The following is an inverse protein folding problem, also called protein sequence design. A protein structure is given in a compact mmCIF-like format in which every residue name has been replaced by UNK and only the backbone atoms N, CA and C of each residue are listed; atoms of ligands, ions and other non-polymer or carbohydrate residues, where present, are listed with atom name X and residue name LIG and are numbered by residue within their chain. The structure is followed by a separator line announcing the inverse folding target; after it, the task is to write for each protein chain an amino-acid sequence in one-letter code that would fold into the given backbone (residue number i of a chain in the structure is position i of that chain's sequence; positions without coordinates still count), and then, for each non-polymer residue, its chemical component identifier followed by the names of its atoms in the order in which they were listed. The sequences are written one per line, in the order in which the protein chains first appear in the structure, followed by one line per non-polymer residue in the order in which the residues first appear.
data_IF_623360561116
#
_entry.id   IF_623360561116
#
_cell.length_a   1.000
_cell.length_b   1.000
_cell.length_c   1.000
_cell.angle_alpha   90.00
_cell.angle_beta   90.00
_cell.angle_gamma   90.00
#
_symmetry.space_group_name_H-M   'P 1'
#
loop_
_entity.id
_entity.type
_entity.pdbx_description
1 polymer ?
#
# COMPACT_ATOMS: atom_id res chain seq x y z
N UNK A 1 -8.41 -1.80 -7.64
CA UNK A 1 -7.74 -3.07 -7.70
C UNK A 1 -7.05 -3.43 -6.71
N UNK A 2 -6.33 -2.67 -5.92
CA UNK A 2 -5.44 -4.36 -5.02
C UNK A 2 -6.44 -4.36 -3.70
N UNK A 3 -7.55 -3.64 -3.46
CA UNK A 3 -8.61 -4.32 -2.28
C UNK A 3 -9.65 -5.61 -3.40
N UNK A 4 -9.82 -5.67 -4.59
CA UNK A 4 -10.49 -6.43 -4.83
C UNK A 4 -9.54 -7.93 -5.25
N UNK A 5 -7.80 -7.36 -5.18
CA UNK A 5 -6.93 -8.83 -4.55
C UNK A 5 -6.52 -8.89 -3.90
N UNK A 6 -7.24 -8.22 -2.60
CA UNK A 6 -6.54 -8.53 -1.46
C UNK A 6 -7.79 -9.54 -1.02
N UNK A 7 -8.78 -9.35 -1.72
CA UNK A 7 -10.71 -10.23 -1.66
C UNK A 7 -10.44 -11.59 -2.67
N UNK A 8 -9.60 -11.61 -3.54
CA UNK A 8 -9.75 -12.80 -4.63
C UNK A 8 -9.64 -14.15 -3.77
N UNK A 9 -10.35 -14.69 -4.30
CA UNK A 9 -9.69 -16.43 -3.41
C UNK A 9 -9.02 -17.23 -4.88
N UNK A 10 -9.02 -16.63 -5.55
CA UNK A 10 -7.43 -17.40 -6.30
C UNK A 10 -6.12 -17.06 -6.19
N UNK A 11 -6.20 -16.05 -5.35
CA UNK A 11 -4.58 -15.64 -5.15
C UNK A 11 -3.98 -16.48 -3.82
N UNK A 12 -2.74 -16.90 -3.33
CA UNK A 12 -2.41 -17.14 -2.15
C UNK A 12 -2.35 -15.85 -1.19
N UNK A 13 -1.90 -16.79 0.00
CA UNK A 13 -2.07 -15.59 1.45
C UNK A 13 -0.86 -14.36 1.40
N UNK A 14 -0.47 -14.77 0.79
CA UNK A 14 0.81 -13.60 0.56
C UNK A 14 0.38 -13.02 -0.65
N UNK A 15 0.10 -13.24 -1.88
CA UNK A 15 -0.34 -12.03 -2.54
C UNK A 15 -1.78 -11.12 -2.12
N UNK A 16 -2.88 -11.65 -1.24
CA UNK A 16 -3.51 -11.04 -0.58
C UNK A 16 -3.14 -10.56 0.62
N UNK A 17 -2.43 -10.62 1.29
CA UNK A 17 -1.76 -9.69 2.36
C UNK A 17 -0.62 -8.69 2.08
N UNK A 18 -0.07 -8.92 0.89
CA UNK A 18 1.02 -7.94 -0.06
C UNK A 18 -0.14 -6.58 -0.33
N UNK A 19 -1.15 -7.12 -1.06
CA UNK A 19 -2.08 -6.19 -1.85
C UNK A 19 -2.90 -5.48 -0.49
N UNK A 20 -3.33 -5.83 0.37
CA UNK A 20 -3.83 -5.02 1.85
C UNK A 20 -3.03 -4.37 2.01
N UNK A 21 -2.11 -4.26 2.35
CA UNK A 21 -1.19 -3.84 3.26
C UNK A 21 -0.79 -2.71 1.77
N UNK A 22 -0.32 -2.96 0.92
CA UNK A 22 -0.33 -1.44 -0.19
C UNK A 22 -2.16 -0.43 -0.15
N UNK A 23 -2.94 -1.79 -0.14
CA UNK A 23 -4.23 -0.82 -0.43
C UNK A 23 -3.97 0.03 1.27
N UNK A 24 -4.15 -0.44 1.94
CA UNK A 24 -3.95 0.51 3.93
C UNK A 24 -2.76 1.53 3.38
N UNK A 25 -1.61 1.12 2.81
CA UNK A 25 -0.78 2.29 3.01
C UNK A 25 -1.07 3.73 2.08
N UNK A 26 -1.47 2.76 0.71
CA UNK A 26 -2.56 4.19 -0.04
C UNK A 26 -3.23 4.91 0.82
N UNK A 27 -4.59 4.42 1.59
CA UNK A 27 -5.68 5.16 2.05
C UNK A 27 -4.76 5.97 2.97
N UNK A 28 -3.88 5.97 4.13
CA UNK A 28 -2.93 6.10 4.78
C UNK A 28 -2.81 7.80 4.14
N UNK A 29 -1.68 7.59 2.98
CA UNK A 29 -1.29 8.56 2.15
C UNK A 29 -2.18 9.73 1.70
N UNK A 30 -2.99 8.93 1.34
CA UNK A 30 -4.56 10.10 0.99
C UNK A 30 -4.99 10.71 1.85
N UNK A 31 -5.18 10.18 3.08
CA UNK A 31 -5.61 10.91 4.63
C UNK A 31 -4.70 11.81 4.34
N UNK A 32 -3.29 11.50 4.64
CA UNK A 32 -2.31 12.26 5.34
C UNK A 32 -1.83 13.71 3.61
N UNK A 33 -2.32 13.41 3.03
CA UNK A 33 -2.07 14.48 1.80
C UNK A 33 -3.30 15.31 1.67
N UNK A 34 -4.03 14.79 2.73
CA UNK A 34 -5.43 16.46 3.06
C UNK A 34 -4.77 17.24 3.50
N UNK A 35 -4.93 18.76 3.50
CA UNK A 35 -5.00 20.16 4.08
C UNK A 35 -4.85 19.96 5.46
N UNK A 36 -4.04 20.22 6.03
CA UNK A 36 -3.81 20.57 7.65
C UNK A 36 -3.80 19.23 8.37
N UNK A 37 -4.15 17.79 8.30
CA UNK A 37 -3.89 16.60 8.75
C UNK A 37 -2.93 16.14 9.12
N UNK A 38 -1.94 16.49 8.52
CA UNK A 38 -0.51 15.97 8.55
C UNK A 38 0.40 17.28 8.56
N UNK A 39 1.57 16.98 9.29
CA UNK A 39 3.02 17.67 9.08
C UNK A 39 3.48 17.41 7.63
N UNK A 40 4.20 18.26 7.17
CA UNK A 40 5.25 17.84 5.61
C UNK A 40 5.91 16.34 5.90
N UNK A 41 6.45 16.08 7.31
CA UNK A 41 6.99 15.06 7.28
C UNK A 41 6.65 13.57 7.54
N UNK A 42 5.31 13.89 8.41
CA UNK A 42 4.03 12.51 7.95
C UNK A 42 3.55 12.08 7.29
N UNK A 43 3.71 13.18 5.88
CA UNK A 43 2.99 13.26 4.97
C UNK A 43 4.30 12.48 3.27
N UNK A 44 5.58 12.86 4.35
CA UNK A 44 6.67 12.00 3.65
C UNK A 44 6.86 10.53 4.24
N UNK A 45 6.62 10.53 5.51
CA UNK A 45 6.87 9.41 5.77
C UNK A 45 5.76 8.18 5.22
N UNK A 46 4.33 8.56 5.06
CA UNK A 46 3.45 7.95 4.22
C UNK A 46 3.90 7.60 2.96
N UNK A 47 4.09 8.44 2.19
CA UNK A 47 4.92 8.32 0.61
C UNK A 47 5.63 7.35 1.07
N UNK A 48 7.05 7.39 1.85
CA UNK A 48 7.53 5.91 2.05
C UNK A 48 7.15 5.02 2.50
N UNK A 49 6.02 4.70 3.12
CA UNK A 49 5.60 3.92 3.10
C UNK A 49 5.24 2.86 2.28
N UNK A 50 4.38 4.07 1.65
CA UNK A 50 3.71 3.45 0.05
C UNK A 50 4.62 2.44 -0.95
N UNK A 51 5.51 3.33 -1.14
CA UNK A 51 6.65 3.02 -1.86
C UNK A 51 7.41 1.38 -1.04
N UNK A 52 7.39 1.45 0.45
CA UNK A 52 7.99 0.12 0.64
C UNK A 52 6.99 -0.86 0.09
N UNK A 53 5.59 -0.57 0.46
CA UNK A 53 4.54 -1.68 0.15
C UNK A 53 4.54 -2.34 -1.50
N UNK A 54 4.44 -1.36 -1.98
CA UNK A 54 5.17 -1.24 -3.14
C UNK A 54 6.00 -2.22 -3.74
N UNK A 55 6.92 -2.02 -3.19
CA UNK A 55 8.15 -3.21 -3.87
C UNK A 55 8.19 -4.19 -3.02
N UNK A 56 7.15 -4.63 -2.19
CA UNK A 56 6.96 -5.78 -1.31
C UNK A 56 6.28 -6.22 -2.48
N UNK A 57 4.82 -5.85 -2.85
CA UNK A 57 4.01 -5.95 -3.79
C UNK A 57 4.31 -6.76 -4.90
N UNK A 58 5.70 -5.94 -5.96
CA UNK A 58 6.18 -6.17 -6.72
C UNK A 58 6.94 -7.74 -6.93
N UNK A 59 7.78 -7.63 -5.55
CA UNK A 59 8.53 -8.91 -5.35
C UNK A 59 7.83 -10.27 -5.30
N UNK A 60 6.63 -10.11 -4.51
CA UNK A 60 5.18 -11.28 -4.55
C UNK A 60 5.17 -11.34 -5.76
N UNK A 61 4.78 -10.60 -6.74
CA UNK A 61 4.19 -10.47 -7.98
C UNK A 61 5.46 -11.04 -9.00
N UNK A 62 6.72 -11.25 -8.23
CA UNK A 62 7.84 -12.00 -9.09
C UNK A 62 8.37 -10.82 -10.51
N UNK A 63 8.10 -9.39 -10.26
CA UNK A 63 8.22 -8.27 -11.06
C UNK A 63 9.41 -7.36 -10.64
N UNK A 64 10.30 -7.14 -10.86
CA UNK A 64 11.54 -6.33 -10.28
C UNK A 64 12.72 -6.13 -11.36
#
# INVERSE_FOLDING_TARGET
MLYNASNNPALDDEHRSAAEALATAYLTDTAKSSEGVATDSEFQDAVADVNAKDAAMKKVCGVG
#
